data_IF_839308231381
#
_entry.id   IF_839308231381
#
_cell.length_a   1.000
_cell.length_b   1.000
_cell.length_c   1.000
_cell.angle_alpha   90.00
_cell.angle_beta   90.00
_cell.angle_gamma   90.00
#
_symmetry.space_group_name_H-M   'P 1'
#
loop_
_entity.id
_entity.type
_entity.pdbx_description
1 polymer ?
#
# COMPACT_ATOMS: atom_id res chain seq x y z
N UNK A 1 -3.30 7.05 29.78
CA UNK A 1 -3.12 5.54 28.73
C UNK A 1 -1.62 5.16 27.80
N UNK A 2 -0.84 4.35 27.77
CA UNK A 2 0.38 4.58 27.14
C UNK A 2 0.00 3.45 25.77
N UNK A 3 0.34 3.44 24.79
CA UNK A 3 -0.15 2.93 23.49
C UNK A 3 0.88 1.57 23.42
N UNK A 4 0.01 0.53 23.29
CA UNK A 4 0.94 -0.95 23.39
C UNK A 4 1.56 -1.02 21.81
N UNK A 5 2.27 -2.21 21.89
CA UNK A 5 3.03 -2.48 20.10
C UNK A 5 1.64 -3.17 19.67
N UNK A 6 0.77 -3.69 19.79
CA UNK A 6 -0.42 -4.47 19.29
C UNK A 6 -1.17 -3.08 18.93
N UNK A 7 -2.06 -1.80 19.83
CA UNK A 7 -2.12 -1.60 19.71
C UNK A 7 -2.10 -0.59 18.18
N UNK A 8 -0.83 -0.21 18.16
CA UNK A 8 0.18 0.68 17.41
C UNK A 8 0.10 -0.09 15.92
N UNK A 9 0.32 -1.41 15.88
CA UNK A 9 -0.01 -2.82 14.80
C UNK A 9 -1.10 -2.61 14.14
N UNK A 10 -2.24 -2.61 15.09
CA UNK A 10 -3.57 -2.90 14.62
C UNK A 10 -4.12 -0.98 13.72
N UNK A 11 -3.51 -0.42 14.36
CA UNK A 11 -4.26 1.20 13.86
C UNK A 11 -3.12 1.36 12.65
N UNK A 12 -1.93 1.27 12.49
CA UNK A 12 -1.20 1.36 11.15
C UNK A 12 -1.48 0.32 10.14
N UNK A 13 -1.96 -0.83 10.49
CA UNK A 13 -2.56 -2.07 9.42
C UNK A 13 -3.86 -1.11 8.84
N UNK A 14 -4.40 -1.00 9.82
CA UNK A 14 -5.92 -0.61 9.73
C UNK A 14 -5.65 0.64 9.13
N UNK A 15 -4.74 2.21 9.37
CA UNK A 15 -4.94 2.70 8.21
C UNK A 15 -4.62 2.75 6.94
N UNK A 16 -3.45 1.45 6.48
CA UNK A 16 -2.66 1.02 5.50
C UNK A 16 -4.09 0.58 4.66
N UNK A 17 -4.70 -0.62 4.81
CA UNK A 17 -5.57 -1.51 4.35
C UNK A 17 -6.79 -0.21 4.32
N UNK A 18 -7.36 0.71 4.77
CA UNK A 18 -8.46 1.49 4.11
C UNK A 18 -7.91 2.70 3.53
N UNK A 19 -6.21 3.17 3.49
CA UNK A 19 -5.41 3.86 2.40
C UNK A 19 -5.90 2.88 1.22
N UNK A 20 -5.44 1.82 1.15
CA UNK A 20 -5.10 0.74 0.06
C UNK A 20 -6.58 0.48 -0.44
N UNK A 21 -7.34 0.11 -0.01
CA UNK A 21 -9.32 -0.09 -0.32
C UNK A 21 -9.72 1.42 -0.63
N UNK A 22 -9.21 2.38 -0.65
CA UNK A 22 -9.64 3.73 -1.78
C UNK A 22 -8.67 3.56 -2.50
N UNK A 23 -6.85 3.16 -2.88
CA UNK A 23 -6.16 3.41 -3.99
C UNK A 23 -7.02 2.15 -4.86
N UNK A 24 -7.59 1.15 -4.66
CA UNK A 24 -8.15 0.37 -5.32
C UNK A 24 -9.15 0.41 -6.01
N UNK A 25 -10.34 0.69 -5.31
CA UNK A 25 -11.63 1.08 -5.64
C UNK A 25 -11.98 2.27 -6.40
N UNK A 26 -11.45 3.63 -6.03
CA UNK A 26 -11.19 4.60 -6.44
C UNK A 26 -10.22 5.38 -7.09
N UNK A 27 -8.94 5.35 -6.63
CA UNK A 27 -8.19 6.15 -7.12
C UNK A 27 -7.37 5.62 -8.43
N UNK A 28 -7.13 4.17 -8.70
CA UNK A 28 -6.82 3.23 -9.53
C UNK A 28 -7.55 3.69 -10.83
N UNK A 29 -8.68 3.27 -10.69
CA UNK A 29 -9.81 3.31 -11.83
C UNK A 29 -9.62 4.90 -12.53
N UNK A 30 -9.95 5.56 -11.76
CA UNK A 30 -10.11 6.65 -11.83
C UNK A 30 -8.63 7.19 -12.95
N UNK A 31 -7.58 6.67 -12.47
CA UNK A 31 -6.20 6.99 -13.30
C UNK A 31 -6.56 6.22 -14.90
N UNK A 32 -6.93 5.38 -14.86
CA UNK A 32 -7.25 4.69 -15.75
C UNK A 32 -7.77 4.77 -16.54
N UNK A 33 -9.10 5.11 -16.45
CA UNK A 33 -9.89 5.72 -17.23
C UNK A 33 -9.42 7.58 -18.09
N UNK A 34 -8.11 8.10 -17.52
CA UNK A 34 -7.88 9.13 -18.17
C UNK A 34 -7.44 8.64 -19.59
N UNK A 35 -8.07 9.86 -20.78
CA UNK A 35 -7.59 9.27 -21.78
C UNK A 35 -6.43 9.48 -22.28
N UNK A 36 -5.45 8.72 -23.27
CA UNK A 36 -4.32 8.93 -23.59
C UNK A 36 -3.31 10.11 -23.89
N UNK A 37 -4.40 11.53 -24.62
CA UNK A 37 -3.81 12.98 -24.78
C UNK A 37 -3.58 13.68 -22.93
N UNK A 38 -4.48 13.42 -21.89
CA UNK A 38 -4.56 14.09 -20.93
C UNK A 38 -3.69 13.27 -19.84
N UNK A 39 -3.06 11.76 -20.34
CA UNK A 39 -2.37 10.28 -19.16
C UNK A 39 -1.16 11.36 -18.44
N UNK A 40 -0.02 12.03 -19.36
CA UNK A 40 0.76 11.91 -18.77
C UNK A 40 0.71 13.25 -17.72
N UNK A 41 -0.14 14.44 -17.57
CA UNK A 41 -0.07 15.25 -16.68
C UNK A 41 -1.17 14.72 -15.72
N UNK A 42 -1.93 13.79 -16.15
CA UNK A 42 -2.53 13.13 -14.61
C UNK A 42 -1.76 12.48 -13.77
N UNK A 43 -1.26 11.66 -14.72
CA UNK A 43 -0.14 10.74 -13.66
C UNK A 43 0.67 11.39 -12.89
N UNK A 44 1.52 12.11 -13.64
CA UNK A 44 2.61 12.93 -13.27
C UNK A 44 2.12 13.93 -11.65
N UNK A 45 0.62 14.36 -11.75
CA UNK A 45 -0.13 14.82 -10.80
C UNK A 45 -0.55 13.99 -9.50
N UNK A 46 -0.59 12.83 -9.92
CA UNK A 46 -1.21 11.84 -9.18
C UNK A 46 -0.13 11.38 -8.55
N UNK A 47 1.20 11.28 -9.52
CA UNK A 47 2.14 10.48 -8.75
C UNK A 47 3.12 11.32 -7.77
N UNK A 48 3.02 12.51 -8.12
CA UNK A 48 3.39 13.85 -6.75
C UNK A 48 2.84 13.91 -5.98
N UNK A 49 1.07 13.87 -5.52
CA UNK A 49 0.35 13.82 -4.53
C UNK A 49 0.45 12.70 -4.04
N UNK A 50 0.07 11.31 -4.49
CA UNK A 50 0.04 10.30 -3.84
C UNK A 50 1.33 9.66 -2.37
N UNK A 51 2.41 10.12 -3.62
CA UNK A 51 4.06 10.18 -2.77
C UNK A 51 3.96 10.56 -1.58
N UNK A 52 3.61 11.52 -1.15
CA UNK A 52 3.11 12.56 -0.15
C UNK A 52 2.13 11.95 1.19
N UNK A 53 1.36 11.26 0.28
CA UNK A 53 0.36 10.11 1.43
C UNK A 53 0.59 8.92 1.60
N UNK A 54 1.17 8.10 1.05
CA UNK A 54 1.53 7.09 1.00
C UNK A 54 3.16 6.42 1.72
N UNK A 55 4.22 7.62 1.45
CA UNK A 55 5.33 7.70 2.74
C UNK A 55 4.82 7.41 3.66
N UNK A 56 4.40 8.39 4.25
CA UNK A 56 4.07 8.61 5.85
C UNK A 56 3.45 7.11 6.11
N UNK A 57 2.23 7.14 5.67
CA UNK A 57 1.52 5.70 5.56
C UNK A 57 2.12 4.06 6.00
N UNK A 58 2.99 3.94 4.78
CA UNK A 58 4.26 3.12 5.15
C UNK A 58 5.02 3.59 6.11
N UNK A 59 5.67 4.58 6.42
CA UNK A 59 6.46 4.48 7.48
C UNK A 59 6.12 4.06 9.17
N UNK A 60 4.51 4.76 9.32
CA UNK A 60 4.34 4.12 10.64
C UNK A 60 3.76 2.74 10.37
N UNK A 61 3.57 2.25 9.66
CA UNK A 61 3.07 0.66 9.17
C UNK A 61 4.56 -0.06 9.93
N UNK A 62 5.40 0.50 8.67
CA UNK A 62 7.17 -0.01 9.48
C UNK A 62 7.67 0.22 10.59
N UNK A 63 7.23 1.12 11.17
CA UNK A 63 7.68 1.74 12.75
C UNK A 63 6.82 0.48 13.90
N UNK A 64 5.49 0.70 13.39
CA UNK A 64 4.88 -0.72 14.19
C UNK A 64 5.38 -1.82 14.04
N UNK A 65 5.31 -2.10 12.07
CA UNK A 65 6.13 -3.81 12.06
C UNK A 65 7.20 -4.11 13.17
N UNK A 66 8.34 -2.62 13.26
CA UNK A 66 9.46 -2.98 14.02
C UNK A 66 9.50 -2.92 15.25
N UNK A 67 8.14 -2.45 15.82
CA UNK A 67 8.31 -2.25 17.30
C UNK A 67 7.60 -3.93 18.42
N UNK A 68 6.98 -4.42 17.52
CA UNK A 68 6.08 -5.87 17.31
C UNK A 68 7.26 -6.58 17.48
N UNK A 69 8.39 -6.57 15.93
CA UNK A 69 9.32 -7.38 16.50
C UNK A 69 10.20 -7.06 17.05
N UNK A 70 10.42 -6.57 17.74
CA UNK A 70 12.01 -5.76 19.06
C UNK A 70 11.18 -6.12 20.09
N UNK A 71 9.81 -5.74 20.46
CA UNK A 71 9.08 -5.51 21.95
C UNK A 71 7.62 -6.88 22.34
N UNK A 72 7.63 -7.75 20.96
CA UNK A 72 6.27 -8.45 20.72
C UNK A 72 5.08 -7.95 20.99
N UNK A 73 3.99 -8.99 20.75
CA UNK A 73 3.74 -9.96 21.20
C UNK A 73 4.40 -11.06 19.90
N UNK A 74 4.78 -11.51 19.97
CA UNK A 74 5.45 -13.06 19.18
C UNK A 74 3.95 -13.89 18.98
N UNK A 75 2.97 -13.39 18.76
CA UNK A 75 1.69 -13.98 18.38
C UNK A 75 1.59 -14.79 16.80
N UNK A 76 1.05 -15.64 16.67
CA UNK A 76 0.58 -15.92 14.87
C UNK A 76 0.24 -14.37 14.52
N UNK A 77 -0.76 -14.20 14.92
CA UNK A 77 -1.38 -12.86 14.45
C UNK A 77 -0.44 -12.11 13.72
N UNK A 78 0.23 -11.77 14.74
CA UNK A 78 1.70 -10.59 14.91
C UNK A 78 2.30 -10.47 13.93
N UNK A 79 2.67 -11.88 13.67
CA UNK A 79 3.82 -12.17 12.24
C UNK A 79 3.07 -12.37 10.90
N UNK A 80 1.82 -12.38 10.96
CA UNK A 80 0.71 -12.74 9.69
C UNK A 80 1.17 -11.15 9.62
N UNK A 81 0.64 -10.50 10.58
CA UNK A 81 0.20 -9.33 9.80
C UNK A 81 2.12 -8.25 9.40
N UNK A 82 2.86 -8.95 10.05
CA UNK A 82 4.11 -8.26 9.74
C UNK A 82 4.43 -8.55 8.18
N UNK A 83 4.37 -10.36 8.11
CA UNK A 83 4.65 -10.61 6.82
C UNK A 83 3.61 -10.11 5.33
N UNK A 84 2.74 -9.96 5.99
CA UNK A 84 1.63 -8.93 4.94
C UNK A 84 1.88 -7.68 4.84
N UNK A 85 2.33 -6.60 5.61
CA UNK A 85 2.79 -5.38 5.76
C UNK A 85 3.86 -5.48 5.08
N UNK A 86 5.15 -6.73 5.24
CA UNK A 86 6.26 -6.80 4.19
C UNK A 86 5.69 -7.25 2.78
N UNK A 87 4.77 -8.24 2.52
CA UNK A 87 4.45 -8.31 1.44
C UNK A 87 3.61 -7.39 0.71
N UNK A 88 2.97 -6.59 1.16
CA UNK A 88 2.40 -5.28 0.60
C UNK A 88 3.36 -4.00 0.15
N UNK A 89 4.70 -3.93 1.16
CA UNK A 89 5.94 -2.84 0.94
C UNK A 89 6.71 -3.75 -0.15
N UNK A 90 7.11 -4.96 -0.40
CA UNK A 90 7.76 -5.67 -1.59
C UNK A 90 6.85 -5.56 -2.71
N UNK A 91 5.57 -5.72 -2.97
CA UNK A 91 4.79 -5.71 -4.36
C UNK A 91 5.00 -4.29 -4.90
N UNK A 92 4.96 -3.29 -3.50
CA UNK A 92 4.91 -1.69 -3.73
C UNK A 92 5.79 -1.12 -4.38
N UNK A 93 7.50 -1.49 -3.65
CA UNK A 93 8.55 -1.26 -4.30
C UNK A 93 8.72 -2.47 -5.37
N UNK A 94 8.81 -3.38 -5.80
CA UNK A 94 9.39 -3.82 -6.71
C UNK A 94 8.54 -4.19 -7.86
N UNK A 95 7.41 -3.99 -7.99
CA UNK A 95 6.57 -3.84 -9.29
C UNK A 95 5.56 -3.08 -9.24
N UNK A 96 5.04 -2.11 -8.06
CA UNK A 96 4.25 -0.60 -8.63
C UNK A 96 5.01 0.21 -9.36
N UNK A 97 6.41 0.65 -8.27
CA UNK A 97 6.95 1.52 -8.37
C UNK A 97 7.46 1.31 -10.01
N UNK A 98 8.46 0.31 -10.07
CA UNK A 98 8.69 0.61 -11.61
C UNK A 98 7.91 0.53 -12.84
N UNK A 99 6.49 -0.01 -12.53
CA UNK A 99 5.53 0.31 -13.47
C UNK A 99 4.89 1.96 -13.37
N UNK A 100 4.84 2.74 -12.35
CA UNK A 100 4.54 3.96 -12.04
C UNK A 100 5.89 4.56 -13.36
N UNK A 101 7.23 4.02 -12.86
CA UNK A 101 8.50 4.84 -13.26
C UNK A 101 8.25 4.85 -15.05
N UNK A 102 8.12 3.76 -15.60
CA UNK A 102 7.45 3.30 -16.98
C UNK A 102 6.44 4.01 -17.47
N UNK A 103 5.38 4.15 -16.42
CA UNK A 103 4.14 5.10 -17.25
C UNK A 103 4.75 6.33 -17.38
N UNK A 104 5.61 7.25 -16.55
CA UNK A 104 6.03 8.34 -16.47
C UNK A 104 6.96 8.91 -17.24
N UNK A 105 7.82 7.75 -17.77
CA UNK A 105 8.93 7.77 -18.99
C UNK A 105 8.61 7.63 -20.43
N UNK A 106 7.49 6.61 -20.75
CA UNK A 106 7.09 6.01 -21.89
C UNK A 106 5.92 6.66 -21.75
N UNK A 107 5.25 7.40 -20.99
CA UNK A 107 3.59 7.40 -21.49
C UNK A 107 3.14 6.13 -21.47
N UNK A 108 1.18 6.52 -21.16
CA UNK A 108 0.29 5.72 -21.28
C UNK A 108 0.24 4.42 -22.12
N UNK A 109 0.82 3.34 -21.81
CA UNK A 109 0.27 2.04 -22.15
C UNK A 109 -0.69 1.34 -21.11
N UNK A 110 -1.68 0.16 -21.98
CA UNK A 110 -2.89 0.35 -21.30
C UNK A 110 -2.23 -1.59 -20.68
N UNK A 111 -1.21 -2.25 -21.39
CA UNK A 111 -0.41 -3.52 -21.17
C UNK A 111 -0.01 -3.03 -19.75
N UNK A 112 0.94 -2.17 -19.66
CA UNK A 112 1.10 -1.35 -18.04
C UNK A 112 -0.04 -0.81 -17.19
N UNK A 113 -1.07 -0.58 -17.37
CA UNK A 113 -1.99 0.00 -16.82
C UNK A 113 -2.95 -1.45 -16.43
N UNK A 114 -3.31 -2.07 -17.07
CA UNK A 114 -3.46 -3.20 -16.48
C UNK A 114 -2.68 -4.02 -15.59
N UNK A 115 -1.08 -4.22 -16.04
CA UNK A 115 -0.42 -5.01 -14.75
C UNK A 115 -0.51 -4.10 -13.49
N UNK A 116 -1.03 -2.86 -13.72
CA UNK A 116 -0.43 -2.06 -12.17
C UNK A 116 -1.59 -2.46 -11.59
N UNK A 117 -3.30 -1.93 -12.41
CA UNK A 117 -4.61 -2.49 -11.77
C UNK A 117 -4.03 -4.19 -11.08
N UNK A 118 -2.86 -5.16 -11.60
CA UNK A 118 -3.47 -7.06 -11.11
C UNK A 118 -2.78 -6.56 -9.64
N UNK A 119 -1.58 -5.78 -10.13
CA UNK A 119 -0.26 -5.92 -8.72
C UNK A 119 -1.06 -4.91 -7.92
N UNK A 120 -2.01 -4.04 -8.06
CA UNK A 120 -2.72 -3.23 -6.75
C UNK A 120 -3.31 -4.12 -5.81
N UNK A 121 -4.14 -4.98 -6.87
CA UNK A 121 -5.46 -6.19 -6.26
C UNK A 121 -4.40 -6.81 -4.95
N UNK A 122 -3.49 -7.43 -5.46
CA UNK A 122 -2.80 -7.85 -4.71
C UNK A 122 -2.13 -7.39 -3.30
N UNK A 123 -1.67 -5.94 -3.69
CA UNK A 123 -1.30 -5.18 -2.79
C UNK A 123 -2.59 -5.01 -1.18
N UNK A 124 -4.10 -5.07 -1.92
CA UNK A 124 -5.16 -4.80 -1.80
C UNK A 124 -5.34 -6.04 -0.77
N UNK A 125 -4.86 -7.20 -0.91
CA UNK A 125 -5.43 -8.57 -0.61
C UNK A 125 -4.48 -8.56 1.00
N UNK A 126 -2.53 -8.12 0.55
CA UNK A 126 -1.67 -8.30 1.73
C UNK A 126 -2.25 -6.94 2.80
N UNK A 127 -2.83 -6.19 2.35
CA UNK A 127 -3.41 -4.60 3.28
C UNK A 127 -4.24 -5.42 4.28
N UNK A 128 -5.26 -5.72 3.43
CA UNK A 128 -6.95 -6.53 4.44
C UNK A 128 -6.38 -7.58 5.29
N UNK A 129 -5.40 -8.54 5.12
CA UNK A 129 -5.12 -9.55 5.54
C UNK A 129 -4.11 -9.10 7.14
N UNK A 130 -3.12 -7.62 7.03
CA UNK A 130 -2.41 -7.55 7.69
C UNK A 130 -3.51 -7.08 8.90
N UNK A 131 -4.25 -6.17 8.51
CA UNK A 131 -5.42 -5.53 9.47
C UNK A 131 -6.28 -6.24 10.17
N UNK A 132 -6.60 -7.20 9.02
CA UNK A 132 -7.38 -8.72 9.66
C UNK A 132 -6.82 -9.58 10.61
N UNK A 133 -5.11 -9.98 10.53
CA UNK A 133 -4.29 -10.39 11.57
C UNK A 133 -4.27 -9.66 13.03
N UNK A 134 -4.53 -8.54 12.52
CA UNK A 134 -4.25 -7.50 13.48
C UNK A 134 -4.99 -7.56 14.56
N UNK A 135 -6.50 -7.39 14.28
CA UNK A 135 -7.21 -7.78 14.82
C UNK A 135 -7.76 -8.79 15.93
N UNK A 136 -6.35 -10.40 16.08
CA UNK A 136 -6.69 -11.13 16.83
C UNK A 136 -5.69 -10.83 17.68
N UNK A 137 -4.95 -9.53 17.86
CA UNK A 137 -3.87 -9.20 18.79
C UNK A 137 -4.14 -8.64 20.39
#
# INVERSE_FOLDING_TARGET
MSLSSSEALLAASALHAGFQLVVTGVVYPALAEVPPERFAAAHERHSRRITAVVAPVYLLLAAACLWVIVGGPYSPGAWVSVVAAAGAAGTTALLAAPAHSRLGRDGRSDGLVRRLLAVDRVRCAFAVLGALAALLL
#
